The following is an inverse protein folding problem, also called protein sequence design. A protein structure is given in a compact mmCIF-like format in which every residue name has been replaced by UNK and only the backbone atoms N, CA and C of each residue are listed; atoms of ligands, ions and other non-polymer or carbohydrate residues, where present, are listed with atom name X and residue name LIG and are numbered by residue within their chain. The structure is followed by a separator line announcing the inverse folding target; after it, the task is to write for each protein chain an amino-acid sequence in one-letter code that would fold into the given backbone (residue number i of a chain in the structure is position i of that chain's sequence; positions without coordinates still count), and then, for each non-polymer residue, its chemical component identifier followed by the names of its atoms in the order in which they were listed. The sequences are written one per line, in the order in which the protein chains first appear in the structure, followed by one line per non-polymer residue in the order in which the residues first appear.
data_IF_003214605813
#
_entry.id   IF_003214605813
#
_cell.length_a   1.000
_cell.length_b   1.000
_cell.length_c   1.000
_cell.angle_alpha   90.00
_cell.angle_beta   90.00
_cell.angle_gamma   90.00
#
_symmetry.space_group_name_H-M   'P 1'
#
loop_
_entity.id
_entity.type
_entity.pdbx_description
1 polymer ?
#
# COMPACT_ATOMS: atom_id res chain seq x y z
N UNK A 1 -12.81 7.89 -0.24
CA UNK A 1 -12.00 7.81 -1.40
C UNK A 1 -10.65 7.78 -1.84
N UNK A 2 -10.84 6.53 -2.45
CA UNK A 2 -9.21 5.75 -3.22
C UNK A 2 -8.79 7.04 -3.95
N UNK A 3 -7.08 7.36 -3.69
CA UNK A 3 -6.60 8.11 -4.24
C UNK A 3 -7.44 8.40 -5.94
N UNK A 4 -7.61 9.75 -6.38
CA UNK A 4 -8.20 10.36 -7.23
C UNK A 4 -6.39 10.51 -8.43
N UNK A 5 -6.13 9.21 -8.53
CA UNK A 5 -5.37 9.26 -9.84
C UNK A 5 -6.09 9.61 -11.34
N UNK A 6 -6.38 11.22 -11.30
CA UNK A 6 -6.93 11.77 -12.31
C UNK A 6 -6.14 12.02 -13.66
N UNK A 7 -4.84 11.85 -13.67
CA UNK A 7 -4.42 11.91 -14.51
C UNK A 7 -3.79 10.87 -15.12
N UNK A 8 -3.34 10.88 -16.53
CA UNK A 8 -2.70 10.24 -17.76
C UNK A 8 -1.35 9.99 -16.95
N UNK A 9 -0.38 8.96 -17.15
CA UNK A 9 0.82 8.34 -16.83
C UNK A 9 2.01 8.27 -17.96
N UNK A 10 1.65 8.34 -19.14
CA UNK A 10 2.39 8.37 -20.20
C UNK A 10 3.29 9.27 -20.29
N UNK A 11 4.76 9.22 -20.11
CA UNK A 11 5.99 9.68 -20.69
C UNK A 11 6.09 10.64 -19.09
N UNK A 12 5.61 10.58 -18.58
CA UNK A 12 6.10 11.26 -17.40
C UNK A 12 7.73 10.93 -16.65
N UNK A 13 8.67 12.02 -16.48
CA UNK A 13 9.53 11.92 -15.66
C UNK A 13 9.68 11.85 -14.10
N UNK A 14 10.77 11.53 -13.80
CA UNK A 14 11.50 11.07 -12.28
C UNK A 14 10.34 12.22 -10.97
N UNK A 15 10.55 13.32 -12.04
CA UNK A 15 10.36 14.53 -10.96
C UNK A 15 8.29 14.80 -10.91
N UNK A 16 7.77 14.20 -11.99
CA UNK A 16 6.28 13.83 -11.88
C UNK A 16 5.97 12.63 -11.21
N UNK A 17 6.46 11.73 -11.42
CA UNK A 17 6.74 10.45 -10.36
C UNK A 17 6.53 11.05 -8.93
N UNK A 18 7.81 11.77 -8.37
CA UNK A 18 8.36 12.26 -7.10
C UNK A 18 6.89 13.33 -6.84
N UNK A 19 6.36 14.16 -7.40
CA UNK A 19 5.24 14.74 -7.34
C UNK A 19 3.61 13.97 -6.68
N UNK A 20 4.06 12.85 -7.77
CA UNK A 20 2.74 11.91 -7.19
C UNK A 20 2.71 11.57 -5.92
N UNK A 21 3.76 11.01 -5.63
CA UNK A 21 4.14 10.14 -4.33
C UNK A 21 4.12 10.98 -2.85
N UNK A 22 4.63 12.39 -3.16
CA UNK A 22 4.44 13.29 -2.52
C UNK A 22 3.00 14.01 -2.10
N UNK A 23 2.16 13.87 -3.15
CA UNK A 23 0.71 14.56 -2.83
C UNK A 23 -0.15 13.15 -2.29
N UNK A 24 0.63 12.07 -2.71
CA UNK A 24 0.17 10.81 -1.57
C UNK A 24 0.62 10.73 -0.51
N UNK A 25 1.54 11.15 -0.17
CA UNK A 25 2.42 11.50 1.52
C UNK A 25 1.41 12.05 2.33
N UNK A 26 1.14 13.24 1.75
CA UNK A 26 0.60 14.66 2.42
C UNK A 26 -1.10 13.81 2.76
N UNK A 27 -1.82 13.63 1.68
CA UNK A 27 -2.74 13.25 1.73
C UNK A 27 -3.38 12.25 2.95
N UNK A 28 -2.10 11.19 2.58
CA UNK A 28 -2.31 10.06 3.91
C UNK A 28 -2.37 11.27 5.24
N UNK A 29 -1.41 12.33 5.37
CA UNK A 29 -1.16 12.93 6.52
C UNK A 29 -2.72 13.62 6.90
N UNK A 30 -3.05 14.43 6.03
CA UNK A 30 -4.28 14.89 5.85
C UNK A 30 -5.43 13.85 6.68
N UNK A 31 -5.30 12.81 5.86
CA UNK A 31 -6.76 12.30 6.74
C UNK A 31 -6.39 11.82 7.88
N UNK A 32 -5.01 11.52 8.54
CA UNK A 32 -4.98 11.48 10.22
C UNK A 32 -5.67 12.71 10.64
N UNK A 33 -5.35 13.84 10.27
CA UNK A 33 -6.02 14.79 10.67
C UNK A 33 -7.29 15.29 10.91
N UNK A 34 -7.53 14.71 9.33
CA UNK A 34 -9.69 14.74 9.55
C UNK A 34 -10.07 14.26 10.46
N UNK A 35 -9.70 12.49 10.59
CA UNK A 35 -10.59 11.65 11.31
C UNK A 35 -9.97 11.52 12.43
N UNK A 36 -8.46 12.41 13.16
CA UNK A 36 -8.71 12.97 14.20
C UNK A 36 -9.49 14.19 14.90
N UNK A 37 -9.54 15.24 13.67
CA UNK A 37 -11.13 15.93 13.91
C UNK A 37 -12.71 15.48 14.20
N UNK A 38 -12.51 14.13 13.93
CA UNK A 38 -13.82 13.75 14.00
C UNK A 38 -13.62 12.80 15.10
N UNK A 39 -12.63 12.93 15.98
CA UNK A 39 -12.49 11.88 17.12
C UNK A 39 -12.17 10.66 17.09
N UNK A 40 -11.52 10.21 15.94
CA UNK A 40 -10.99 8.95 15.87
C UNK A 40 -9.85 9.28 15.07
N UNK A 41 -9.17 8.67 16.00
CA UNK A 41 -7.57 8.65 16.33
C UNK A 41 -7.02 7.52 15.21
N UNK A 42 -6.22 8.16 13.89
CA UNK A 42 -6.28 6.44 12.95
C UNK A 42 -4.60 6.76 12.89
N UNK A 43 -3.92 7.41 13.99
CA UNK A 43 -2.28 8.05 13.52
C UNK A 43 -1.88 7.46 14.92
N UNK A 44 -0.50 7.72 14.95
CA UNK A 44 0.12 7.30 16.14
C UNK A 44 1.13 6.16 16.27
N UNK A 45 1.69 6.06 17.28
CA UNK A 45 3.39 4.64 17.22
C UNK A 45 2.61 3.49 17.83
N UNK A 46 1.13 3.16 18.26
CA UNK A 46 0.52 1.85 18.51
C UNK A 46 0.20 0.75 17.51
N UNK A 47 0.25 -0.30 18.02
CA UNK A 47 -0.04 -1.30 16.49
C UNK A 47 -1.58 -1.51 15.51
N UNK A 48 -1.31 -1.33 14.48
CA UNK A 48 -3.20 -1.11 14.01
C UNK A 48 -2.97 0.38 13.76
N UNK A 49 -1.74 1.41 13.64
CA UNK A 49 -1.92 2.58 13.31
C UNK A 49 -0.30 3.35 12.48
N UNK A 50 -1.34 4.26 11.54
CA UNK A 50 -0.31 4.74 10.53
C UNK A 50 0.79 5.16 10.51
N UNK A 51 1.10 5.98 12.01
CA UNK A 51 2.41 6.28 12.17
C UNK A 51 3.80 5.29 13.11
N UNK A 52 3.20 4.25 13.00
CA UNK A 52 4.08 3.62 13.97
C UNK A 52 5.65 3.50 12.92
N UNK A 53 6.66 3.52 13.39
CA UNK A 53 7.45 2.95 12.71
C UNK A 53 7.71 2.91 11.40
N UNK A 54 7.58 4.36 10.84
CA UNK A 54 7.98 4.83 9.20
C UNK A 54 6.57 3.65 8.32
N UNK A 55 5.18 3.50 8.90
CA UNK A 55 4.16 2.86 7.78
C UNK A 55 4.05 3.98 6.83
N UNK A 56 4.03 5.45 7.08
CA UNK A 56 3.90 6.40 5.72
C UNK A 56 4.66 5.93 4.94
N UNK A 57 6.37 6.19 5.34
CA UNK A 57 7.39 5.96 4.49
C UNK A 57 7.21 4.61 3.36
N UNK A 58 7.29 3.77 3.86
CA UNK A 58 6.99 2.41 3.57
C UNK A 58 5.94 2.12 2.41
N UNK A 59 4.48 3.24 2.62
CA UNK A 59 3.52 3.01 1.63
C UNK A 59 4.19 3.94 0.50
N UNK A 60 4.53 5.16 0.69
CA UNK A 60 5.34 5.93 -0.03
C UNK A 60 6.32 5.48 -0.97
N UNK A 61 7.27 4.38 0.05
CA UNK A 61 8.34 3.95 -1.45
C UNK A 61 7.69 2.64 -1.68
N UNK A 62 6.46 1.53 -1.66
CA UNK A 62 5.84 1.01 -1.93
C UNK A 62 5.21 1.23 -3.42
N UNK A 63 4.43 2.73 -3.11
CA UNK A 63 4.23 3.50 -4.41
C UNK A 63 4.89 3.79 -5.33
N UNK A 64 6.35 4.69 -5.01
CA UNK A 64 7.33 4.73 -6.11
C UNK A 64 7.66 3.48 -6.91
N UNK A 65 7.81 2.37 -6.46
CA UNK A 65 8.29 0.93 -6.67
C UNK A 65 7.11 0.29 -7.70
N UNK A 66 5.92 0.60 -7.38
CA UNK A 66 4.56 0.02 -8.52
C UNK A 66 4.22 1.16 -9.63
N UNK A 67 4.75 2.33 -9.23
CA UNK A 67 4.57 3.64 -10.09
C UNK A 67 6.09 3.31 -11.31
N UNK A 68 7.05 3.15 -10.70
CA UNK A 68 8.26 2.58 -11.72
C UNK A 68 8.10 1.45 -12.28
N UNK A 69 7.96 0.21 -12.06
CA UNK A 69 7.36 -0.55 -12.57
C UNK A 69 6.80 -1.25 -13.40
N UNK A 70 5.52 -0.37 -13.44
CA UNK A 70 3.96 -0.83 -14.14
C UNK A 70 3.56 0.76 -15.15
N UNK A 71 4.86 1.59 -15.26
CA UNK A 71 4.19 3.10 -16.02
C UNK A 71 5.14 1.98 -17.52
N UNK A 72 4.09 2.54 -18.58
CA UNK A 72 2.48 3.16 -18.50
C UNK A 72 1.32 2.95 -18.39
N UNK A 73 1.49 1.54 -17.97
CA UNK A 73 0.09 0.85 -17.67
C UNK A 73 -0.42 1.40 -16.30
N UNK A 74 -1.49 2.39 -16.37
CA UNK A 74 -2.04 3.09 -14.89
C UNK A 74 -3.16 1.74 -14.42
N UNK A 75 -3.32 0.99 -15.27
CA UNK A 75 -4.28 0.11 -14.51
C UNK A 75 -3.74 -0.47 -13.52
N UNK A 76 -2.43 -1.19 -14.18
CA UNK A 76 -1.45 -2.27 -13.25
C UNK A 76 -1.05 -1.07 -12.00
N UNK A 77 -0.40 0.14 -12.09
CA UNK A 77 -0.02 0.54 -11.17
C UNK A 77 -1.44 1.01 -9.70
N UNK A 78 -2.47 1.21 -10.16
CA UNK A 78 -3.95 1.45 -9.26
C UNK A 78 -4.27 -0.11 -8.92
N UNK A 79 -3.90 -1.22 -9.59
CA UNK A 79 -4.25 -2.70 -8.78
C UNK A 79 -2.53 -2.75 -8.28
N UNK A 80 -1.65 -2.36 -8.49
CA UNK A 80 -0.19 -2.61 -6.71
C UNK A 80 -0.07 -1.81 -6.50
N UNK A 81 -0.76 -0.50 -6.35
CA UNK A 81 -0.77 0.28 -4.75
C UNK A 81 -2.20 -0.71 -4.03
N UNK A 82 -3.70 -0.98 -5.25
CA UNK A 82 -4.83 -1.15 -3.87
C UNK A 82 -4.00 -2.83 -3.30
N UNK A 83 -3.13 -3.77 -3.98
CA UNK A 83 -2.29 -5.00 -3.53
C UNK A 83 -1.75 -4.43 -2.31
N UNK A 84 -0.81 -3.28 -2.39
CA UNK A 84 0.22 -2.91 -1.39
C UNK A 84 -0.67 -2.32 -0.37
N UNK A 85 -1.85 -2.09 -0.64
CA UNK A 85 -2.94 -1.51 0.73
C UNK A 85 -3.55 -2.89 1.16
N UNK A 86 -3.87 -4.22 0.59
CA UNK A 86 -4.65 -4.99 0.93
C UNK A 86 -3.36 -5.85 1.79
N UNK A 87 -2.19 -5.96 1.75
CA UNK A 87 -1.20 -6.03 2.12
C UNK A 87 -0.91 -6.07 3.48
N UNK A 88 -1.37 -4.96 3.80
CA UNK A 88 -1.36 -4.66 5.24
C UNK A 88 -2.21 -4.42 6.04
N UNK A 89 -3.55 -5.25 5.64
CA UNK A 89 -4.67 -6.11 6.64
C UNK A 89 -4.57 -7.66 6.63
N UNK A 90 -3.58 -8.45 5.28
CA UNK A 90 -3.56 -9.65 5.35
C UNK A 90 -3.05 -10.63 6.39
N UNK A 91 -3.49 -11.39 6.95
CA UNK A 91 -3.29 -12.69 7.72
C UNK A 91 -3.10 -13.56 7.65
N UNK A 92 -2.69 -14.86 8.57
CA UNK A 92 -2.72 -16.16 8.26
C UNK A 92 -4.00 -16.88 7.55
N UNK A 93 -4.96 -16.58 8.85
CA UNK A 93 -6.64 -17.05 8.40
C UNK A 93 -7.50 -16.06 7.04
N UNK A 94 -6.74 -14.74 6.62
CA UNK A 94 -7.66 -14.05 5.58
C UNK A 94 -6.15 -13.49 4.64
N UNK A 95 -5.71 -14.48 3.95
CA UNK A 95 -4.71 -13.87 3.19
C UNK A 95 -5.12 -13.12 2.21
N UNK A 96 -4.88 -11.73 1.96
CA UNK A 96 -5.22 -11.05 0.99
C UNK A 96 -4.48 -10.70 0.05
N UNK A 97 -4.29 -11.57 -1.00
CA UNK A 97 -3.10 -11.44 -1.82
C UNK A 97 -3.42 -11.15 -3.47
N UNK A 98 -5.18 -12.02 -3.78
CA UNK A 98 -5.40 -12.46 -4.76
C UNK A 98 -5.07 -10.55 -5.98
N UNK A 99 -4.41 -9.92 -5.61
CA UNK A 99 -4.61 -8.53 -6.19
C UNK A 99 -2.60 -8.29 -6.79
N UNK A 100 -1.80 -9.04 -6.29
CA UNK A 100 -0.55 -9.48 -6.70
C UNK A 100 -0.08 -10.13 -7.55
N UNK A 101 0.84 -9.99 -8.46
CA UNK A 101 1.47 -10.68 -9.09
C UNK A 101 2.01 -11.93 -8.89
N UNK A 102 1.64 -13.08 -9.94
CA UNK A 102 1.39 -14.76 -9.15
C UNK A 102 3.12 -15.28 -9.88
N UNK A 103 3.85 -14.23 -10.19
CA UNK A 103 5.21 -14.87 -10.87
C UNK A 103 6.50 -14.82 -10.32
N UNK A 104 7.28 -16.40 -10.57
CA UNK A 104 8.61 -16.22 -9.66
C UNK A 104 9.14 -15.37 -9.32
N UNK A 105 9.39 -13.94 -9.68
CA UNK A 105 9.32 -12.77 -9.81
C UNK A 105 8.73 -11.82 -8.29
N UNK A 106 8.14 -12.17 -8.21
CA UNK A 106 6.40 -11.72 -7.57
C UNK A 106 7.25 -10.57 -6.25
N UNK A 107 7.17 -9.44 -6.46
CA UNK A 107 7.40 -8.32 -5.39
C UNK A 107 6.81 -9.41 -4.21
N UNK A 108 5.24 -9.42 -4.24
CA UNK A 108 4.64 -10.38 -3.35
C UNK A 108 5.33 -11.57 -2.40
N UNK A 109 5.32 -11.78 -1.48
CA UNK A 109 5.97 -13.53 -0.17
C UNK A 109 5.53 -13.96 -0.68
N UNK A 110 3.95 -13.98 -0.60
CA UNK A 110 2.88 -14.97 -0.82
C UNK A 110 3.05 -15.48 -2.18
N UNK A 111 2.80 -15.17 -2.72
CA UNK A 111 2.54 -14.99 -4.48
C UNK A 111 3.43 -16.18 -4.89
N UNK A 112 4.95 -15.24 -4.18
CA UNK A 112 6.55 -15.81 -5.08
C UNK A 112 6.40 -17.50 -4.60
N UNK A 113 5.90 -17.59 -2.80
CA UNK A 113 6.22 -18.24 -2.27
C UNK A 113 5.30 -19.40 -3.41
N UNK A 114 3.87 -19.28 -2.81
CA UNK A 114 2.99 -19.94 -3.82
C UNK A 114 3.76 -20.73 -5.31
N UNK A 115 4.34 -19.22 -6.07
CA UNK A 115 4.97 -19.87 -7.76
C UNK A 115 5.86 -21.20 -7.34
N UNK A 116 6.87 -20.73 -6.53
CA UNK A 116 7.58 -21.59 -6.30
C UNK A 116 7.33 -23.10 -5.44
N UNK A 117 6.30 -23.28 -5.25
CA UNK A 117 5.69 -24.37 -4.62
C UNK A 117 5.93 -24.60 -3.36
N UNK A 118 6.34 -23.42 -2.38
CA UNK A 118 6.84 -23.30 -1.31
C UNK A 118 5.96 -23.10 -0.07
N UNK A 119 5.57 -23.32 0.72
CA UNK A 119 4.90 -22.73 2.41
C UNK A 119 4.97 -21.26 2.26
N UNK A 120 4.09 -20.46 2.37
CA UNK A 120 3.92 -18.91 2.46
C UNK A 120 4.37 -19.09 3.85
N UNK A 121 5.54 -17.55 4.34
CA UNK A 121 5.95 -17.74 5.18
C UNK A 121 4.37 -16.63 6.05
N UNK A 122 5.00 -17.15 7.53
CA UNK A 122 3.39 -16.58 8.03
C UNK A 122 3.51 -14.97 8.56
N UNK A 123 2.56 -14.24 8.25
CA UNK A 123 1.88 -13.04 8.55
C UNK A 123 2.25 -12.63 9.50
N UNK A 124 2.56 -13.23 10.74
CA UNK A 124 2.97 -12.27 12.20
C UNK A 124 3.88 -11.74 12.36
N UNK A 125 4.91 -11.94 11.52
CA UNK A 125 6.04 -11.20 11.06
C UNK A 125 6.01 -9.99 10.15
N UNK A 126 4.95 -9.99 9.37
CA UNK A 126 4.70 -8.48 8.84
C UNK A 126 4.68 -7.23 9.89
N UNK A 127 5.98 -6.08 9.27
CA UNK A 127 6.07 -5.22 10.18
C UNK A 127 4.51 -4.17 10.08
N UNK A 128 3.48 -4.62 8.96
CA UNK A 128 3.01 -3.89 8.12
C UNK A 128 1.58 -4.41 8.95
N UNK A 129 1.12 -3.75 9.64
CA UNK A 129 -0.74 -4.66 9.83
C UNK A 129 -1.15 -3.34 10.57
N UNK A 130 -1.79 -2.58 9.02
CA UNK A 130 -2.99 -1.59 9.97
C UNK A 130 -4.04 -2.51 10.42
N UNK A 131 -4.93 -1.77 11.35
CA UNK A 131 -6.26 -2.58 11.55
C UNK A 131 -7.55 -1.76 10.39
N UNK A 132 -8.10 -2.94 10.60
CA UNK A 132 -9.50 -2.88 9.45
C UNK A 132 -10.01 -1.40 9.54
N UNK A 133 -10.17 -0.94 10.88
CA UNK A 133 -10.69 0.44 11.11
C UNK A 133 -9.91 1.74 10.57
N UNK A 134 -8.70 1.58 10.43
CA UNK A 134 -7.74 2.18 9.88
C UNK A 134 -7.86 2.29 8.26
N UNK A 135 -7.79 1.41 7.62
CA UNK A 135 -8.06 0.71 6.18
C UNK A 135 -9.91 1.39 5.37
N UNK A 136 -10.80 1.15 6.19
CA UNK A 136 -11.94 1.54 6.14
C UNK A 136 -12.21 3.00 6.01
N UNK A 137 -11.36 3.89 7.05
CA UNK A 137 -11.14 5.32 7.01
C UNK A 137 -10.31 5.66 5.86
N UNK A 138 -9.35 5.16 5.12
CA UNK A 138 -8.64 5.23 3.89
C UNK A 138 -9.52 5.07 2.78
N UNK A 139 -10.49 4.14 2.94
CA UNK A 139 -10.69 3.52 0.90
C UNK A 139 -11.71 4.98 0.74
#
# INVERSE_FOLDING_TARGET
MCIRFSRTFAGKSENQIRDIVDRTHLGLRNKVKEWRGKGVTIGGRNRGKLERKHYIKKLTNFYRKAIKDDVPDMKMMKIAIHASLSHSSSTDKAPKHNKCPTSLTSWCFYQRALANNKKPKSHSSMMTKLSEQVLEKYC
#
